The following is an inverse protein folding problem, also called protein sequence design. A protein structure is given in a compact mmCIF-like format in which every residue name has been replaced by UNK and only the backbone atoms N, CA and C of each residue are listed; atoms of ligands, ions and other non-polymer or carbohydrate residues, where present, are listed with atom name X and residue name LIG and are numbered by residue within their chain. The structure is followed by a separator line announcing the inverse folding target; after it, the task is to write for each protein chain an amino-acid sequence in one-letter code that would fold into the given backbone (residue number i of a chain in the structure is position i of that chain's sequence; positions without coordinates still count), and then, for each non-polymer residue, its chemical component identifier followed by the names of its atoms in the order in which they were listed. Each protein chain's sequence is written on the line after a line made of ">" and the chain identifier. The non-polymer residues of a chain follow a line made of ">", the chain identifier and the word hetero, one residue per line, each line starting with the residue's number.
data_IF_875018541052
#
_entry.id   IF_875018541052
#
_cell.length_a   1.000
_cell.length_b   1.000
_cell.length_c   1.000
_cell.angle_alpha   90.00
_cell.angle_beta   90.00
_cell.angle_gamma   90.00
#
_symmetry.space_group_name_H-M   'P 1'
#
loop_
_entity.id
_entity.type
_entity.pdbx_description
1 polymer ?
#
# COMPACT_ATOMS: atom_id res chain seq x y z
N UNK A 1 1.68 17.70 -15.25
CA UNK A 1 0.62 16.83 -15.88
C UNK A 1 2.00 16.00 -16.46
N UNK A 2 1.41 14.78 -16.18
CA UNK A 2 2.47 13.21 -16.42
C UNK A 2 2.57 13.42 -18.31
N UNK A 3 1.38 14.46 -18.98
CA UNK A 3 1.29 14.10 -20.44
C UNK A 3 2.88 15.03 -20.88
N UNK A 4 3.58 16.03 -20.01
CA UNK A 4 4.81 16.66 -20.27
C UNK A 4 6.25 15.91 -19.74
N UNK A 5 6.02 14.66 -19.40
CA UNK A 5 7.52 13.68 -19.15
C UNK A 5 7.58 13.29 -19.97
N UNK A 6 8.92 13.31 -20.24
CA UNK A 6 9.60 12.52 -21.69
C UNK A 6 9.55 10.74 -21.37
N UNK A 7 9.22 10.03 -22.55
CA UNK A 7 8.76 8.91 -22.75
C UNK A 7 9.98 8.17 -21.87
N UNK A 8 11.13 8.46 -22.25
CA UNK A 8 12.23 8.04 -21.32
C UNK A 8 11.72 8.14 -19.35
N UNK A 9 11.23 8.85 -18.84
CA UNK A 9 11.59 9.57 -17.76
C UNK A 9 10.09 8.47 -17.32
N UNK A 10 9.24 8.14 -18.06
CA UNK A 10 7.73 7.90 -17.88
C UNK A 10 7.87 6.21 -17.88
N UNK A 11 8.99 5.68 -18.42
CA UNK A 11 9.25 3.92 -18.51
C UNK A 11 10.10 3.64 -17.59
N UNK A 12 10.73 5.12 -17.17
CA UNK A 12 11.84 4.76 -16.03
C UNK A 12 10.59 4.35 -14.65
N UNK A 13 9.78 5.90 -14.20
CA UNK A 13 8.95 5.03 -13.33
C UNK A 13 7.66 3.99 -13.50
N UNK A 14 7.85 3.87 -14.38
CA UNK A 14 6.73 2.36 -14.95
C UNK A 14 7.58 0.99 -14.25
N UNK A 15 8.64 1.28 -14.29
CA UNK A 15 10.05 0.01 -14.47
C UNK A 15 10.39 0.19 -12.50
N UNK A 16 10.11 1.00 -11.88
CA UNK A 16 10.70 1.43 -10.37
C UNK A 16 9.05 0.92 -9.71
N UNK A 17 8.21 1.11 -10.59
CA UNK A 17 6.54 0.93 -9.61
C UNK A 17 6.32 -0.47 -10.08
N UNK A 18 6.95 -1.19 -11.04
CA UNK A 18 6.91 -2.69 -11.33
C UNK A 18 8.01 -3.37 -10.09
N UNK A 19 9.06 -2.45 -10.00
CA UNK A 19 10.40 -3.30 -9.25
C UNK A 19 9.85 -2.91 -7.61
N UNK A 20 9.00 -2.13 -7.73
CA UNK A 20 8.22 -1.93 -6.12
C UNK A 20 7.74 -2.93 -5.62
N UNK A 21 6.71 -3.42 -6.15
CA UNK A 21 5.83 -4.44 -5.95
C UNK A 21 6.66 -5.75 -6.19
N UNK A 22 7.75 -5.82 -6.41
CA UNK A 22 8.39 -7.33 -7.01
C UNK A 22 9.18 -7.53 -5.65
N UNK A 23 9.77 -5.95 -5.17
CA UNK A 23 10.90 -6.40 -4.34
C UNK A 23 9.69 -6.24 -3.27
N UNK A 24 8.62 -5.55 -2.67
CA UNK A 24 7.87 -5.68 -1.87
C UNK A 24 7.00 -6.93 -1.52
N UNK A 25 6.57 -7.89 -2.44
CA UNK A 25 6.00 -9.13 -1.97
C UNK A 25 6.58 -10.28 -2.52
N UNK A 26 7.54 -10.04 -3.57
CA UNK A 26 8.36 -11.42 -3.49
C UNK A 26 9.83 -11.36 -2.78
N UNK A 27 10.50 -10.24 -3.19
CA UNK A 27 12.11 -10.36 -2.66
C UNK A 27 12.55 -10.24 -0.67
N UNK A 28 11.65 -9.23 -0.26
CA UNK A 28 11.78 -9.20 0.99
C UNK A 28 10.96 -10.00 1.77
N UNK A 29 11.91 -10.90 2.66
CA UNK A 29 11.66 -12.23 3.62
C UNK A 29 11.64 -11.56 5.28
N UNK A 30 11.30 -10.41 5.03
CA UNK A 30 11.46 -9.83 6.35
C UNK A 30 10.07 -9.26 6.63
N UNK A 31 9.19 -9.18 7.96
CA UNK A 31 7.81 -8.51 8.12
C UNK A 31 8.29 -7.15 7.82
N UNK A 32 7.39 -6.09 7.44
CA UNK A 32 7.27 -4.91 7.06
C UNK A 32 6.32 -4.05 7.70
N UNK A 33 6.35 -2.92 8.38
CA UNK A 33 4.93 -2.04 8.74
C UNK A 33 5.17 -1.19 7.60
N UNK A 34 3.94 -0.35 6.86
CA UNK A 34 3.66 0.94 6.51
C UNK A 34 3.19 1.95 7.61
N UNK A 35 4.03 2.63 7.30
CA UNK A 35 3.18 4.41 8.42
C UNK A 35 3.05 5.23 7.49
N UNK A 36 1.30 5.86 7.11
CA UNK A 36 0.99 6.67 6.84
C UNK A 36 0.45 7.40 7.20
N UNK A 37 1.17 8.76 7.52
CA UNK A 37 1.09 9.98 8.43
C UNK A 37 0.09 10.79 8.18
N UNK A 38 -0.96 10.75 6.92
CA UNK A 38 -1.50 11.55 6.89
C UNK A 38 -1.97 11.60 5.55
N UNK A 39 -2.91 12.72 4.76
CA UNK A 39 -3.59 12.54 3.68
C UNK A 39 -1.99 12.45 2.92
N UNK A 40 -2.65 11.80 1.18
CA UNK A 40 -1.96 12.05 0.14
C UNK A 40 -1.89 11.01 -0.95
N UNK A 41 -1.09 10.44 -1.86
CA UNK A 41 -1.33 9.93 -3.10
C UNK A 41 0.19 9.22 -2.73
N UNK A 42 0.71 7.91 -3.80
CA UNK A 42 1.70 7.29 -3.63
C UNK A 42 2.16 6.49 -2.48
N UNK A 43 1.18 6.37 -1.30
CA UNK A 43 1.14 5.29 -0.15
C UNK A 43 1.51 3.53 -0.59
N UNK A 44 1.62 3.40 -1.97
CA UNK A 44 1.75 2.43 -2.20
C UNK A 44 2.66 1.01 -1.82
N UNK A 45 3.79 1.33 -1.19
CA UNK A 45 4.94 0.89 -0.29
C UNK A 45 4.20 0.61 0.58
N UNK A 46 3.86 1.40 1.64
CA UNK A 46 2.98 1.54 2.76
C UNK A 46 1.97 0.50 2.93
N UNK A 47 0.81 0.23 1.89
CA UNK A 47 0.01 -0.12 1.64
C UNK A 47 0.30 -1.85 0.84
N UNK A 48 1.43 -2.34 0.91
CA UNK A 48 2.02 -3.88 0.05
C UNK A 48 2.81 -4.36 1.27
N UNK A 49 2.70 -3.58 2.48
CA UNK A 49 3.72 -4.15 3.66
C UNK A 49 2.76 -5.09 4.18
N UNK A 50 3.29 -5.56 5.01
CA UNK A 50 2.87 -6.62 5.77
C UNK A 50 1.52 -6.33 6.96
N UNK A 51 1.41 -5.42 7.46
CA UNK A 51 0.75 -4.26 8.53
C UNK A 51 1.18 -2.43 7.72
N UNK A 52 -0.37 -2.25 7.68
CA UNK A 52 0.02 -1.10 7.44
C UNK A 52 -1.03 -0.15 8.76
N UNK A 53 -0.58 0.88 8.87
CA UNK A 53 -1.00 1.95 9.93
C UNK A 53 -1.47 3.33 9.53
N UNK A 54 -2.70 3.54 9.32
CA UNK A 54 -2.51 5.44 9.39
C UNK A 54 -3.07 6.09 10.28
N UNK A 55 -2.83 7.52 10.05
CA UNK A 55 -3.48 8.48 11.10
C UNK A 55 -5.12 8.42 10.99
N UNK A 56 -5.92 9.05 11.70
CA UNK A 56 -7.79 9.09 11.40
C UNK A 56 -7.52 10.00 10.97
N UNK A 57 -6.58 11.09 10.17
CA UNK A 57 -6.99 12.20 9.09
C UNK A 57 -6.32 11.99 7.52
N UNK A 58 -5.97 11.01 7.65
CA UNK A 58 -5.53 9.96 6.49
C UNK A 58 -6.80 9.80 5.27
N UNK A 59 -6.53 10.30 4.42
CA UNK A 59 -7.59 10.34 2.92
C UNK A 59 -6.67 9.88 2.13
N UNK A 60 -7.25 9.18 0.74
CA UNK A 60 -6.44 8.73 -0.06
C UNK A 60 -7.61 8.95 -1.21
N UNK A 61 -6.69 8.92 -2.39
CA UNK A 61 -7.38 9.16 -3.80
C UNK A 61 -6.28 8.40 -4.77
N UNK A 62 -7.23 7.74 -5.97
CA UNK A 62 -6.14 7.34 -7.16
C UNK A 62 -6.20 8.04 -7.82
N UNK A 63 -5.19 9.18 -8.18
CA UNK A 63 -5.13 10.42 -9.10
C UNK A 63 -4.99 10.11 -10.95
N UNK A 64 -4.86 8.66 -11.14
CA UNK A 64 -4.44 8.17 -12.28
C UNK A 64 -5.46 8.40 -13.57
N UNK A 65 -6.56 8.08 -13.26
CA UNK A 65 -7.44 8.81 -14.65
C UNK A 65 -8.02 10.17 -14.91
N UNK A 66 -7.50 10.98 -13.42
CA UNK A 66 -7.15 12.44 -14.22
C UNK A 66 -6.23 12.85 -14.79
N UNK A 67 -5.06 12.18 -14.54
CA UNK A 67 -3.79 12.30 -15.29
C UNK A 67 -3.70 11.68 -16.80
N UNK A 68 -4.87 10.75 -16.93
CA UNK A 68 -4.44 9.96 -18.53
C UNK A 68 -3.86 8.86 -18.21
N UNK A 69 -3.81 8.38 -17.14
CA UNK A 69 -3.42 7.49 -16.14
C UNK A 69 -3.89 5.93 -16.14
N UNK A 70 -3.57 5.02 -16.38
CA UNK A 70 -3.64 3.77 -15.85
C UNK A 70 -3.37 3.48 -14.14
N UNK A 71 -3.87 3.25 -13.31
CA UNK A 71 -2.96 2.81 -11.97
C UNK A 71 -2.17 1.38 -12.12
N UNK A 72 -1.25 1.28 -12.73
CA UNK A 72 -0.38 -0.04 -13.06
C UNK A 72 0.47 0.35 -11.56
N UNK A 73 0.53 0.82 -10.40
CA UNK A 73 1.23 0.94 -9.54
C UNK A 73 0.56 0.23 -8.75
N UNK A 74 0.77 -0.46 -7.92
CA UNK A 74 -0.33 -1.39 -6.74
C UNK A 74 -1.61 -0.69 -6.41
N UNK A 75 -1.61 0.68 -6.73
CA UNK A 75 -2.91 0.64 -5.93
C UNK A 75 -3.85 0.32 -6.56
N UNK A 76 -3.99 0.00 -7.92
CA UNK A 76 -5.40 -0.96 -8.71
C UNK A 76 -5.57 -2.64 -8.34
N UNK A 77 -4.42 -2.99 -8.20
CA UNK A 77 -4.62 -4.40 -7.14
C UNK A 77 -5.43 -4.06 -5.99
N UNK A 78 -4.67 -3.07 -5.27
CA UNK A 78 -4.89 -3.01 -3.64
C UNK A 78 -6.52 -2.59 -3.77
N UNK A 79 -6.92 -1.28 -4.49
CA UNK A 79 -7.96 -1.54 -4.37
C UNK A 79 -9.16 -2.60 -4.47
N UNK A 80 -9.25 -3.02 -5.57
CA UNK A 80 -9.78 -4.39 -5.75
C UNK A 80 -9.76 -5.29 -4.86
N UNK A 81 -8.89 -5.22 -4.31
CA UNK A 81 -8.25 -6.84 -3.56
C UNK A 81 -8.82 -6.18 -2.32
N UNK A 82 -9.08 -5.45 -1.58
CA UNK A 82 -9.71 -4.84 0.03
C UNK A 82 -10.70 -4.61 -0.55
N UNK A 83 -11.31 -3.48 -1.26
CA UNK A 83 -12.28 -2.85 -1.68
C UNK A 83 -13.88 -3.90 -1.75
N UNK A 84 -13.06 -5.40 -2.77
CA UNK A 84 -13.57 -5.63 -3.46
C UNK A 84 -13.89 -5.04 -5.45
N UNK A 85 -14.22 -5.71 -6.34
CA UNK A 85 -13.71 -5.38 -7.76
C UNK A 85 -15.11 -4.52 -7.67
N UNK A 86 -16.23 -3.67 -7.71
CA UNK A 86 -17.05 -3.27 -7.86
C UNK A 86 -16.53 -1.93 -7.12
N UNK A 87 -16.69 -1.84 -5.96
CA UNK A 87 -15.99 -0.79 -5.40
C UNK A 87 -14.58 -0.20 -5.39
N UNK A 88 -13.61 -1.04 -5.84
CA UNK A 88 -12.24 -0.44 -6.30
C UNK A 88 -12.33 0.21 -7.84
N UNK A 89 -13.06 -0.42 -8.42
CA UNK A 89 -13.35 0.06 -9.87
C UNK A 89 -14.12 1.12 -9.65
N UNK A 90 -14.72 1.76 -8.57
CA UNK A 90 -15.60 2.82 -8.26
C UNK A 90 -14.53 4.12 -8.11
N UNK A 91 -13.30 3.87 -6.62
CA UNK A 91 -12.71 4.15 -6.69
C UNK A 91 -11.44 5.03 -7.88
N UNK A 92 -11.31 4.01 -8.21
CA UNK A 92 -10.23 4.20 -9.26
C UNK A 92 -10.69 4.95 -10.47
N UNK A 93 -11.84 4.34 -10.56
CA UNK A 93 -12.41 5.49 -12.34
C UNK A 93 -13.23 6.48 -11.39
N UNK A 94 -13.84 6.43 -11.17
CA UNK A 94 -14.22 7.93 -10.59
C UNK A 94 -13.13 9.21 -9.78
N UNK A 95 -12.20 8.59 -9.34
CA UNK A 95 -11.09 9.47 -8.05
C UNK A 95 -11.33 9.86 -7.16
N UNK A 96 -12.68 9.39 -6.49
CA UNK A 96 -12.81 9.61 -5.31
C UNK A 96 -12.24 9.29 -4.04
N UNK A 97 -12.40 10.16 -3.24
CA UNK A 97 -11.62 9.71 -2.06
C UNK A 97 -11.98 8.46 -1.13
N UNK A 98 -11.07 8.23 -0.63
CA UNK A 98 -11.38 7.06 0.62
C UNK A 98 -11.06 7.61 2.09
N UNK A 99 -11.21 7.28 2.89
CA UNK A 99 -10.91 7.98 4.39
C UNK A 99 -10.09 6.98 4.94
N UNK A 100 -9.45 7.02 6.15
CA UNK A 100 -8.68 6.03 7.19
C UNK A 100 -10.46 5.06 7.61
N UNK A 101 -11.18 5.67 7.65
CA UNK A 101 -12.02 4.67 7.77
C UNK A 101 -12.45 3.96 7.05
N UNK A 102 -12.69 4.20 5.83
CA UNK A 102 -12.96 2.86 4.77
C UNK A 102 -12.01 2.28 4.43
N UNK A 103 -10.99 2.46 4.28
CA UNK A 103 -9.41 1.88 4.54
C UNK A 103 -9.77 0.55 5.36
N UNK A 104 -9.90 0.84 7.12
CA UNK A 104 -9.96 -0.08 7.90
C UNK A 104 -11.05 -0.56 7.85
N UNK A 105 -12.36 -0.04 7.79
CA UNK A 105 -13.47 -1.21 7.38
C UNK A 105 -13.65 -2.21 6.44
N UNK A 106 -12.49 -1.78 5.34
CA UNK A 106 -12.13 -3.18 5.15
C UNK A 106 -11.15 -4.09 5.01
N UNK A 107 -10.05 -3.31 6.00
CA UNK A 107 -8.95 -3.95 5.82
C UNK A 107 -7.99 -3.88 5.07
N UNK A 108 -7.97 -2.49 4.35
CA UNK A 108 -6.49 -2.12 3.66
C UNK A 108 -5.62 -1.32 4.40
N UNK A 109 -5.81 -1.20 5.72
CA UNK A 109 -5.23 -0.98 6.96
C UNK A 109 -5.57 -1.91 8.22
N UNK A 110 -4.52 -1.78 8.66
CA UNK A 110 -4.43 -3.16 10.19
C UNK A 110 -4.70 -1.88 11.17
N UNK A 111 -4.39 -0.96 11.15
CA UNK A 111 -5.19 0.26 12.64
C UNK A 111 -4.92 1.64 12.26
N UNK A 112 -5.97 2.12 12.93
CA UNK A 112 -6.15 3.38 12.86
C UNK A 112 -5.75 4.32 14.08
N UNK A 113 -4.71 5.14 14.51
CA UNK A 113 -4.21 5.97 15.07
C UNK A 113 -4.16 7.33 15.12
N UNK A 114 -4.20 7.98 16.10
CA UNK A 114 -4.55 9.89 16.02
C UNK A 114 -3.63 10.70 15.41
N UNK A 115 -3.60 11.77 15.14
CA UNK A 115 -2.89 12.11 14.50
C UNK A 115 -1.61 11.64 14.59
N UNK A 116 -0.38 12.04 13.88
CA UNK A 116 1.02 11.92 14.27
C UNK A 116 1.52 11.13 15.10
N UNK A 117 0.70 9.75 15.36
CA UNK A 117 0.87 8.88 16.19
C UNK A 117 1.31 7.31 14.70
N UNK A 118 1.68 7.61 13.72
CA UNK A 118 1.52 6.50 12.86
C UNK A 118 2.74 5.39 12.97
N UNK A 119 4.03 6.69 12.41
CA UNK A 119 5.49 6.13 13.05
C UNK A 119 6.03 5.82 14.29
N UNK A 120 5.36 6.55 15.56
CA UNK A 120 5.34 6.01 16.89
C UNK A 120 4.92 4.41 16.96
N UNK A 121 3.54 4.81 16.28
CA UNK A 121 3.15 3.14 16.55
C UNK A 121 3.59 1.92 15.68
N UNK A 122 3.81 2.33 14.27
CA UNK A 122 5.07 1.60 13.68
C UNK A 122 6.10 0.59 14.56
N UNK A 123 6.67 1.52 15.26
CA UNK A 123 8.04 1.33 15.84
C UNK A 123 7.77 0.56 17.17
N UNK A 124 6.65 0.82 18.11
CA UNK A 124 6.11 -0.58 19.01
C UNK A 124 6.09 -1.81 18.32
N UNK A 125 5.43 -1.76 17.64
CA UNK A 125 4.90 -3.06 16.83
C UNK A 125 6.18 -3.51 16.10
N UNK A 126 7.55 -2.89 15.69
CA UNK A 126 8.56 -3.60 15.37
C UNK A 126 9.04 -3.82 16.49
N UNK A 127 9.55 -3.16 17.94
CA UNK A 127 9.98 -3.57 18.82
C UNK A 127 9.40 -4.90 19.57
N UNK A 128 8.05 -5.25 19.37
CA UNK A 128 7.46 -6.64 19.34
C UNK A 128 7.89 -7.98 18.86
N UNK A 129 7.89 -6.77 17.33
CA UNK A 129 8.59 -8.41 16.11
C UNK A 129 9.91 -8.74 16.68
N UNK A 130 10.84 -7.50 17.19
CA UNK A 130 12.42 -8.11 17.59
C UNK A 130 12.22 -9.43 18.81
N UNK A 131 11.23 -9.51 19.33
CA UNK A 131 11.22 -10.52 20.47
C UNK A 131 11.31 -11.83 19.88
N UNK A 132 10.82 -12.15 18.63
CA UNK A 132 10.30 -13.38 17.68
C UNK A 132 12.43 -13.52 17.11
N UNK A 133 12.36 -15.26 17.42
CA UNK A 133 13.49 -15.24 15.83
C UNK A 133 13.10 -14.86 14.66
N UNK A 134 14.77 -14.96 13.94
CA UNK A 134 14.68 -14.44 12.68
C UNK A 134 13.77 -15.61 11.99
N UNK A 135 13.83 -16.55 12.08
CA UNK A 135 13.10 -17.52 11.10
C UNK A 135 11.64 -17.61 11.58
N UNK A 136 10.77 -17.21 12.45
CA UNK A 136 9.93 -17.02 12.45
C UNK A 136 9.10 -15.81 12.06
N UNK A 137 10.27 -14.81 11.92
CA UNK A 137 9.44 -13.25 10.99
C UNK A 137 9.39 -13.68 10.20
N UNK A 138 10.51 -14.40 9.64
CA UNK A 138 11.11 -15.00 7.76
C UNK A 138 9.44 -15.44 7.43
N UNK A 139 9.23 -16.84 8.17
CA UNK A 139 8.20 -17.19 7.75
C UNK A 139 6.56 -16.88 7.58
N UNK A 140 6.19 -15.95 8.73
CA UNK A 140 5.17 -15.59 9.23
C UNK A 140 5.10 -14.13 7.71
N UNK A 141 6.65 -13.54 7.34
CA UNK A 141 6.21 -12.58 6.24
C UNK A 141 5.79 -13.17 5.36
N UNK A 142 6.16 -14.37 4.79
CA UNK A 142 6.03 -15.24 3.60
C UNK A 142 4.43 -15.47 3.67
N UNK A 143 3.91 -15.74 4.54
CA UNK A 143 2.86 -16.60 5.09
C UNK A 143 1.67 -15.13 5.05
N UNK A 144 2.36 -13.88 5.53
CA UNK A 144 1.51 -12.87 5.30
C UNK A 144 1.26 -12.42 3.40
N UNK A 145 2.20 -12.80 3.09
CA UNK A 145 2.58 -12.52 1.91
C UNK A 145 1.40 -13.17 0.76
N UNK A 146 1.34 -14.06 0.98
CA UNK A 146 0.45 -15.40 0.39
C UNK A 146 -0.70 -14.69 -0.65
N UNK A 147 -1.97 -14.23 0.33
CA UNK A 147 -3.12 -13.72 -1.27
C UNK A 147 -2.81 -13.03 -2.09
N UNK A 148 -1.26 -11.71 -1.61
CA UNK A 148 -1.25 -10.76 -2.68
C UNK A 148 0.18 -11.43 -3.71
N UNK A 149 1.01 -12.14 -3.30
CA UNK A 149 1.67 -13.39 -4.19
C UNK A 149 0.63 -14.19 -4.99
N UNK A 150 -0.38 -14.58 -4.73
CA UNK A 150 -1.36 -15.37 -5.85
C UNK A 150 -2.44 -13.99 -6.66
N UNK A 151 -2.34 -12.94 -6.20
CA UNK A 151 -3.08 -12.45 -7.27
C UNK A 151 -2.06 -11.67 -8.29
N UNK A 152 -0.69 -11.85 -8.30
CA UNK A 152 0.30 -11.26 -8.76
C UNK A 152 0.93 -11.79 -10.08
N UNK A 153 0.29 -13.40 -9.51
CA UNK A 153 0.65 -14.17 -10.62
C UNK A 153 -0.15 -15.41 -11.54
#
# INVERSE_FOLDING_TARGET
>A
TYSELPTQRFQHQYFDDTNLIKNMVFDLDVPTIGAVPGPGFHWDSAFLSDVTICTEDTVMEVPHAQGGLVPGDAMGLMCQHYFGTKRGNYYMMTTRQFTAKDMLDHGMVSEVVPKGKAVERAWEIARMWKLMSYENRTIMSNLAKRPLKKLLV
#
